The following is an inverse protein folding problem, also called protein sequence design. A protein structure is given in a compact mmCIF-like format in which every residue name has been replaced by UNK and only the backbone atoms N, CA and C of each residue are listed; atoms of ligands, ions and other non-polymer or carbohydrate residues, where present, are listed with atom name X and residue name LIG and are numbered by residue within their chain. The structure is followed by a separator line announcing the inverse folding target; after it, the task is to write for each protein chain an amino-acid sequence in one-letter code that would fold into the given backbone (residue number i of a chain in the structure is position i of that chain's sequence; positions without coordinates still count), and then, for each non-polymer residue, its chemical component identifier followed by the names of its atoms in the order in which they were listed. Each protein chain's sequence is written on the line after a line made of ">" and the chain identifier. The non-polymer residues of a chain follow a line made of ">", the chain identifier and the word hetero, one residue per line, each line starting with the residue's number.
data_IF_497697342619
#
_entry.id   IF_497697342619
#
_cell.length_a   1.000
_cell.length_b   1.000
_cell.length_c   1.000
_cell.angle_alpha   90.00
_cell.angle_beta   90.00
_cell.angle_gamma   90.00
#
_symmetry.space_group_name_H-M   'P 1'
#
loop_
_entity.id
_entity.type
_entity.pdbx_description
1 polymer ?
#
# COMPACT_ATOMS: atom_id res chain seq x y z
N UNK A 1 19.34 8.85 7.30
CA UNK A 1 18.35 8.26 6.57
C UNK A 1 19.49 7.75 5.63
N UNK A 2 18.92 6.34 4.81
CA UNK A 2 19.72 5.97 4.01
C UNK A 2 18.45 5.84 3.39
N UNK A 3 19.17 5.77 1.87
CA UNK A 3 18.27 6.28 0.33
C UNK A 3 16.99 4.75 0.37
N UNK A 4 17.46 3.92 0.50
CA UNK A 4 16.36 2.68 1.10
C UNK A 4 15.16 3.15 1.79
N UNK A 5 15.36 3.93 3.00
CA UNK A 5 13.91 4.56 3.64
C UNK A 5 13.59 5.40 2.90
N UNK A 6 13.96 6.12 2.40
CA UNK A 6 13.53 7.11 1.78
C UNK A 6 12.41 6.57 0.28
N UNK A 7 13.15 5.59 -0.45
CA UNK A 7 12.74 5.26 -1.58
C UNK A 7 10.96 4.48 -1.00
N UNK A 8 11.10 3.75 0.19
CA UNK A 8 9.95 2.73 0.99
C UNK A 8 9.20 3.71 1.03
N UNK A 9 9.35 4.93 1.90
CA UNK A 9 8.16 6.15 2.15
C UNK A 9 7.52 6.30 0.86
N UNK A 10 7.98 6.59 -0.16
CA UNK A 10 7.39 6.63 -1.59
C UNK A 10 6.96 5.48 -2.28
N UNK A 11 7.49 4.43 -1.86
CA UNK A 11 6.82 3.57 -2.69
C UNK A 11 5.29 2.80 -2.16
N UNK A 12 5.28 3.40 -0.43
CA UNK A 12 4.52 3.21 0.59
C UNK A 12 3.32 4.11 0.13
N UNK A 13 3.69 5.32 -0.39
CA UNK A 13 2.54 6.63 -0.67
C UNK A 13 2.02 5.85 -2.17
N UNK A 14 2.30 5.58 -2.32
CA UNK A 14 2.02 5.33 -4.20
C UNK A 14 1.17 3.87 -4.05
N UNK A 15 1.27 3.10 -3.21
CA UNK A 15 0.31 2.13 -2.45
C UNK A 15 -0.60 2.19 -1.80
N UNK A 16 -0.27 3.02 -1.33
CA UNK A 16 -1.40 3.67 -0.34
C UNK A 16 -2.23 4.58 -1.28
N UNK A 17 -2.17 5.60 -2.69
CA UNK A 17 -2.67 6.37 -3.41
C UNK A 17 -3.52 4.88 -4.30
N UNK A 18 -3.07 3.52 -4.82
CA UNK A 18 -3.42 2.60 -5.68
C UNK A 18 -5.03 2.11 -4.36
N UNK A 19 -4.65 1.85 -3.40
CA UNK A 19 -5.93 1.52 -2.41
C UNK A 19 -6.87 2.67 -2.05
N UNK A 20 -6.40 3.90 -2.27
CA UNK A 20 -7.21 4.78 -2.38
C UNK A 20 -7.62 4.79 -3.47
N UNK A 21 -7.67 5.04 -4.71
CA UNK A 21 -8.15 4.46 -5.71
C UNK A 21 -9.42 3.47 -6.46
N UNK A 22 -9.13 2.62 -5.24
CA UNK A 22 -10.43 1.31 -5.34
C UNK A 22 -11.10 1.47 -4.48
N UNK A 23 -10.56 2.41 -3.38
CA UNK A 23 -11.67 2.54 -2.65
C UNK A 23 -13.18 3.34 -3.00
N UNK A 24 -12.54 4.59 -3.79
CA UNK A 24 -13.00 5.31 -4.26
C UNK A 24 -14.34 4.60 -5.43
N UNK A 25 -13.21 3.89 -6.13
CA UNK A 25 -14.58 3.32 -7.60
C UNK A 25 -15.36 2.32 -6.50
N UNK A 26 -14.85 2.22 -5.92
CA UNK A 26 -16.08 1.56 -4.76
C UNK A 26 -17.19 1.76 -3.88
N UNK A 27 -17.53 3.26 -4.00
CA UNK A 27 -18.12 4.15 -3.07
C UNK A 27 -19.61 4.34 -3.18
N UNK A 28 -20.62 4.30 -2.75
CA UNK A 28 -19.80 4.40 -1.43
C UNK A 28 -20.56 3.03 -0.49
N UNK A 29 -20.62 2.07 -1.01
CA UNK A 29 -20.69 0.88 -0.36
C UNK A 29 -19.88 -0.21 -0.16
N UNK A 30 -18.00 0.92 -0.90
CA UNK A 30 -17.05 -0.28 -0.52
C UNK A 30 -17.18 -1.77 -0.59
N UNK A 31 -17.95 -2.07 -1.20
CA UNK A 31 -18.03 -3.87 -1.97
C UNK A 31 -17.17 -4.01 -2.66
N UNK A 32 -16.03 -4.75 -2.12
CA UNK A 32 -14.82 -5.30 -3.54
C UNK A 32 -15.31 -6.80 -3.85
N UNK A 33 -15.17 -7.08 -5.20
CA UNK A 33 -15.46 -8.05 -5.92
C UNK A 33 -13.96 -8.80 -5.68
N UNK A 34 -14.03 -10.48 -5.88
CA UNK A 34 -13.01 -10.82 -5.79
C UNK A 34 -12.02 -10.52 -6.44
N UNK A 35 -11.85 -9.94 -7.40
CA UNK A 35 -10.60 -9.74 -8.55
C UNK A 35 -10.07 -8.41 -7.72
N UNK A 36 -11.01 -7.82 -7.18
CA UNK A 36 -10.57 -5.83 -6.16
C UNK A 36 -10.10 -6.73 -4.98
N UNK A 37 -10.54 -7.96 -4.12
CA UNK A 37 -9.98 -8.38 -3.29
C UNK A 37 -8.28 -8.77 -3.54
N UNK A 38 -8.52 -9.72 -4.53
CA UNK A 38 -7.17 -10.21 -4.47
C UNK A 38 -6.25 -9.22 -4.43
N UNK A 39 -6.47 -7.94 -5.63
CA UNK A 39 -5.72 -6.94 -5.97
C UNK A 39 -5.93 -6.17 -4.65
N UNK A 40 -6.40 -5.61 -3.75
CA UNK A 40 -6.20 -5.01 -2.75
C UNK A 40 -5.02 -5.72 -1.82
N UNK A 41 -5.07 -7.24 -1.46
CA UNK A 41 -4.68 -7.74 -0.63
C UNK A 41 -2.93 -8.06 -1.30
N UNK A 42 -2.90 -8.16 -2.68
CA UNK A 42 -1.85 -7.86 -3.21
C UNK A 42 -0.73 -6.34 -3.21
N UNK A 43 -1.68 -5.35 -2.64
CA UNK A 43 -0.83 -4.12 -2.48
C UNK A 43 -0.66 -4.02 -0.84
N UNK A 44 -1.50 -4.17 -0.17
CA UNK A 44 -1.16 -4.58 1.08
C UNK A 44 0.42 -5.65 1.79
N UNK A 45 0.10 -6.37 1.16
CA UNK A 45 1.56 -7.30 1.21
C UNK A 45 2.67 -6.44 0.99
N UNK A 46 2.42 -5.76 -0.24
CA UNK A 46 3.62 -4.92 -0.84
C UNK A 46 3.94 -3.70 0.55
N UNK A 47 2.77 -2.72 1.02
CA UNK A 47 2.96 -2.49 1.95
C UNK A 47 3.51 -2.72 2.83
N UNK A 48 3.42 -3.84 3.12
CA UNK A 48 4.12 -4.39 4.66
C UNK A 48 5.31 -4.86 4.49
N UNK A 49 5.87 -5.02 3.32
CA UNK A 49 7.22 -4.83 2.68
C UNK A 49 8.00 -3.99 3.13
N UNK A 50 7.35 -2.52 2.77
CA UNK A 50 8.11 -0.99 2.77
C UNK A 50 7.88 -0.90 4.01
N UNK A 51 6.64 -1.11 4.71
CA UNK A 51 7.15 -0.74 6.33
C UNK A 51 7.60 -1.88 6.96
N UNK A 52 8.53 -2.81 6.45
CA UNK A 52 8.96 -3.50 7.47
C UNK A 52 10.54 -3.23 7.21
N UNK A 53 10.92 -2.43 5.80
CA UNK A 53 12.15 -1.15 5.35
C UNK A 53 12.07 -0.21 6.05
N UNK A 54 11.05 0.33 6.64
CA UNK A 54 10.78 1.42 7.51
C UNK A 54 11.09 1.36 8.95
N UNK A 55 10.83 0.18 9.31
CA UNK A 55 10.67 -0.08 10.78
C UNK A 55 12.06 -0.55 10.69
N UNK A 56 13.23 -1.29 10.09
CA UNK A 56 14.82 -1.35 10.55
C UNK A 56 15.42 -0.32 10.16
N UNK A 57 15.13 0.70 9.34
CA UNK A 57 16.05 1.86 8.96
C UNK A 57 15.87 3.02 10.34
N UNK A 58 14.12 3.19 10.68
CA UNK A 58 13.99 4.14 11.22
C UNK A 58 13.81 3.88 13.25
N UNK A 59 13.26 2.47 12.86
CA UNK A 59 13.14 2.65 14.65
C UNK A 59 14.44 1.95 15.66
#
# INVERSE_FOLDING_TARGET
>A
MSKRAIDAVFEGLFLLTDIRVMLRETAPQHALDESQREKVRSLLDALEKELAVLREELA
#
